data_IF_355825769537
#
_entry.id   IF_355825769537
#
_cell.length_a   1.000
_cell.length_b   1.000
_cell.length_c   1.000
_cell.angle_alpha   90.00
_cell.angle_beta   90.00
_cell.angle_gamma   90.00
#
_symmetry.space_group_name_H-M   'P 1'
#
loop_
_entity.id
_entity.type
_entity.pdbx_description
1 polymer ?
#
# COMPACT_ATOMS: atom_id res chain seq x y z
N UNK A 1 -13.39 53.84 20.45
CA UNK A 1 -13.89 52.87 19.36
C UNK A 1 -12.96 52.47 17.75
N UNK A 2 -12.03 52.42 17.39
CA UNK A 2 -11.53 51.92 15.85
C UNK A 2 -10.65 50.40 15.81
N UNK A 3 -11.00 49.91 17.23
CA UNK A 3 -9.93 48.73 16.83
C UNK A 3 -10.44 47.18 16.77
N UNK A 4 -11.66 47.04 16.63
CA UNK A 4 -12.06 46.09 16.20
C UNK A 4 -11.98 45.80 14.57
N UNK A 5 -11.98 46.62 13.35
CA UNK A 5 -11.79 46.17 12.17
C UNK A 5 -10.18 46.04 12.09
N UNK A 6 -9.56 46.48 12.77
CA UNK A 6 -7.77 45.38 12.22
C UNK A 6 -7.54 44.01 13.00
N UNK A 7 -8.59 43.84 13.92
CA UNK A 7 -8.27 42.63 14.11
C UNK A 7 -8.65 41.25 13.54
N UNK A 8 -10.00 41.31 12.63
CA UNK A 8 -10.79 40.66 11.41
C UNK A 8 -9.54 40.64 10.38
N UNK A 9 -9.18 41.77 9.73
CA UNK A 9 -8.30 41.62 8.72
C UNK A 9 -6.96 40.93 8.74
N UNK A 10 -6.16 40.79 10.08
CA UNK A 10 -5.48 40.05 10.85
C UNK A 10 -5.85 38.64 10.81
N UNK A 11 -6.49 38.38 11.14
CA UNK A 11 -7.74 37.07 11.53
C UNK A 11 -7.45 36.25 9.50
N UNK A 12 -8.07 36.84 8.93
CA UNK A 12 -8.54 36.56 7.51
C UNK A 12 -6.79 36.70 6.82
N UNK A 13 -5.80 37.19 7.19
CA UNK A 13 -4.72 37.19 6.53
C UNK A 13 -3.83 35.74 7.56
N UNK A 14 -3.77 35.35 8.28
CA UNK A 14 -3.54 34.05 8.95
C UNK A 14 -4.30 32.99 8.38
N UNK A 15 -5.78 32.88 8.35
CA UNK A 15 -6.43 31.81 7.30
C UNK A 15 -5.60 31.94 6.13
N UNK A 16 -5.27 32.24 5.68
CA UNK A 16 -4.89 32.33 4.52
C UNK A 16 -3.54 31.84 4.39
N UNK A 17 -2.59 32.71 5.04
CA UNK A 17 -1.23 31.89 5.18
C UNK A 17 -1.62 30.44 5.53
N UNK A 18 -2.62 30.04 6.40
CA UNK A 18 -2.26 28.68 6.74
C UNK A 18 -3.24 27.83 6.07
N UNK A 19 -3.51 28.47 5.19
CA UNK A 19 -4.42 27.76 3.80
C UNK A 19 -3.53 27.61 2.78
N UNK A 20 -2.73 28.01 2.29
CA UNK A 20 -1.42 28.39 1.59
C UNK A 20 -0.73 27.54 2.14
N UNK A 21 -0.31 27.31 3.40
CA UNK A 21 0.79 26.54 4.08
C UNK A 21 0.18 25.11 3.70
N UNK A 22 -1.19 24.45 4.40
CA UNK A 22 -1.51 23.67 3.84
C UNK A 22 -1.88 22.87 2.64
N UNK A 23 -2.02 23.54 1.41
CA UNK A 23 -2.44 23.95 -0.15
C UNK A 23 -1.21 23.34 -0.47
N UNK A 24 0.23 23.77 0.01
CA UNK A 24 1.61 23.51 -0.57
C UNK A 24 2.16 22.30 -0.02
N UNK A 25 1.27 21.39 0.62
CA UNK A 25 1.86 19.95 1.51
C UNK A 25 2.07 19.12 0.23
N UNK A 26 1.20 18.73 -0.75
CA UNK A 26 1.50 17.47 -1.62
C UNK A 26 2.82 17.99 -2.82
N UNK A 27 4.14 18.18 -3.02
CA UNK A 27 5.23 18.01 -3.65
C UNK A 27 6.28 17.42 -3.34
N UNK A 28 6.49 17.38 -1.61
CA UNK A 28 7.73 16.74 -1.43
C UNK A 28 7.84 15.13 -0.59
N UNK A 29 6.49 14.85 -0.66
CA UNK A 29 5.80 12.97 -0.26
C UNK A 29 6.36 11.87 -1.51
N UNK A 30 6.87 12.49 -2.75
CA UNK A 30 7.01 11.10 -3.69
C UNK A 30 8.40 11.11 -3.32
N UNK A 31 8.65 10.10 -2.67
CA UNK A 31 9.84 9.83 -2.34
C UNK A 31 10.66 9.44 -3.77
N UNK A 32 12.40 9.51 -3.83
CA UNK A 32 12.43 9.30 -5.23
C UNK A 32 13.00 8.03 -5.18
N UNK A 33 12.87 7.74 -6.82
CA UNK A 33 13.18 6.41 -6.96
C UNK A 33 14.14 5.60 -6.61
N UNK A 34 14.02 4.44 -5.25
CA UNK A 34 14.64 4.15 -5.15
C UNK A 34 14.84 2.77 -5.44
N UNK A 35 16.29 2.52 -6.01
CA UNK A 35 16.48 1.31 -6.84
C UNK A 35 17.03 -0.02 -5.72
N UNK A 36 16.63 -1.29 -5.79
CA UNK A 36 16.58 -2.54 -4.97
C UNK A 36 17.12 -3.65 -5.70
N UNK A 37 18.56 -4.15 -5.57
CA UNK A 37 18.86 -4.83 -6.38
C UNK A 37 19.01 -6.07 -5.36
N UNK A 38 18.94 -7.29 -5.70
CA UNK A 38 18.85 -8.61 -5.36
C UNK A 38 19.36 -9.74 -6.17
N UNK A 39 20.66 -9.88 -5.74
CA UNK A 39 21.04 -11.54 -6.37
C UNK A 39 20.11 -12.52 -5.82
N UNK A 40 20.33 -13.39 -6.78
CA UNK A 40 19.43 -15.20 -6.75
C UNK A 40 20.05 -16.11 -7.33
N UNK A 41 20.06 -17.35 -6.57
CA UNK A 41 20.83 -18.25 -7.38
C UNK A 41 19.82 -19.07 -8.38
N UNK A 42 20.44 -18.60 -9.59
CA UNK A 42 20.08 -19.58 -11.31
C UNK A 42 19.04 -18.72 -11.89
N UNK A 43 18.50 -18.59 -13.22
CA UNK A 43 18.03 -17.75 -13.66
C UNK A 43 16.48 -17.86 -13.51
N UNK A 44 15.62 -17.00 -13.60
CA UNK A 44 13.84 -17.39 -13.69
C UNK A 44 13.68 -18.21 -14.58
N UNK A 45 13.03 -19.66 -14.32
CA UNK A 45 12.83 -20.34 -15.37
C UNK A 45 11.51 -20.39 -15.86
N UNK A 46 10.61 -19.18 -15.62
CA UNK A 46 9.07 -19.44 -16.17
C UNK A 46 8.61 -17.98 -15.57
N UNK A 47 7.54 -17.53 -15.51
CA UNK A 47 6.50 -16.48 -15.15
C UNK A 47 5.47 -17.08 -14.49
N UNK A 48 5.17 -18.46 -15.21
CA UNK A 48 3.73 -18.87 -14.66
C UNK A 48 4.18 -19.53 -13.73
N UNK A 49 3.51 -18.68 -12.17
CA UNK A 49 3.28 -19.00 -10.60
C UNK A 49 3.03 -20.83 -10.78
N UNK A 50 2.07 -20.98 -10.76
CA UNK A 50 1.62 -22.72 -10.61
C UNK A 50 2.41 -23.57 -11.17
N UNK A 51 3.92 -23.39 -11.99
CA UNK A 51 4.46 -24.20 -12.76
C UNK A 51 5.54 -24.63 -12.64
N UNK A 52 6.06 -23.99 -11.38
CA UNK A 52 7.51 -24.21 -10.64
C UNK A 52 7.69 -23.67 -9.04
N UNK A 53 8.29 -24.50 -8.23
CA UNK A 53 8.39 -24.21 -7.00
C UNK A 53 9.89 -24.05 -6.66
N UNK A 54 10.87 -23.49 -7.99
CA UNK A 54 11.66 -23.75 -7.70
C UNK A 54 12.36 -22.08 -6.98
N UNK A 55 12.83 -21.93 -5.86
CA UNK A 55 12.65 -20.71 -4.75
C UNK A 55 13.41 -19.77 -5.39
N UNK A 56 13.74 -19.04 -6.32
CA UNK A 56 14.47 -17.62 -6.80
C UNK A 56 13.04 -17.65 -7.82
N UNK A 57 12.48 -18.47 -8.77
CA UNK A 57 11.16 -18.42 -9.38
C UNK A 57 10.27 -17.79 -8.73
N UNK A 58 10.01 -18.44 -8.04
CA UNK A 58 9.01 -18.57 -6.58
C UNK A 58 8.90 -16.95 -5.69
N UNK A 59 9.82 -16.80 -5.66
CA UNK A 59 9.98 -15.80 -5.05
C UNK A 59 9.37 -14.19 -5.85
N UNK A 60 10.00 -14.48 -7.03
CA UNK A 60 9.97 -13.38 -7.78
C UNK A 60 8.35 -13.05 -8.41
N UNK A 61 7.62 -14.59 -8.70
CA UNK A 61 6.31 -14.66 -8.87
C UNK A 61 5.44 -14.02 -7.89
N UNK A 62 5.83 -14.23 -6.26
CA UNK A 62 4.63 -14.09 -5.81
C UNK A 62 4.97 -12.29 -5.40
N UNK A 63 5.82 -11.63 -5.96
CA UNK A 63 5.81 -10.14 -5.01
C UNK A 63 5.43 -9.78 -6.93
N UNK A 64 5.29 -10.38 -8.16
CA UNK A 64 4.50 -9.79 -9.02
C UNK A 64 2.85 -10.09 -9.51
N UNK A 65 2.64 -11.19 -8.65
CA UNK A 65 0.96 -11.76 -8.79
C UNK A 65 0.62 -12.02 -7.09
N UNK A 66 -0.76 -11.36 -7.09
CA UNK A 66 -1.33 -11.55 -5.79
C UNK A 66 -1.76 -13.06 -5.80
N UNK A 67 -1.99 -13.05 -4.84
CA UNK A 67 -2.81 -14.58 -3.93
C UNK A 67 -4.07 -14.30 -3.46
N UNK A 68 -5.00 -14.71 -3.09
CA UNK A 68 -6.21 -14.42 -2.29
C UNK A 68 -5.68 -13.90 -1.32
N UNK A 69 -4.74 -14.68 -0.32
CA UNK A 69 -4.37 -14.17 0.97
C UNK A 69 -2.76 -14.89 0.90
N UNK A 70 -1.74 -14.18 1.99
CA UNK A 70 -0.98 -14.26 2.12
C UNK A 70 -0.52 -14.73 3.40
N UNK A 71 1.18 -15.43 3.55
CA UNK A 71 1.24 -15.21 4.89
C UNK A 71 1.87 -14.02 5.54
N UNK A 72 1.62 -14.09 7.23
CA UNK A 72 1.87 -12.34 7.66
C UNK A 72 3.28 -11.93 7.99
N UNK A 73 3.88 -11.72 7.46
CA UNK A 73 5.56 -10.96 7.87
C UNK A 73 5.76 -11.61 9.07
N UNK A 74 4.71 -11.05 10.15
CA UNK A 74 5.81 -11.76 11.77
C UNK A 74 5.32 -13.30 11.97
N UNK A 75 5.10 -14.20 10.50
CA UNK A 75 3.94 -15.47 10.87
C UNK A 75 3.39 -15.60 11.39
N UNK A 76 2.29 -14.74 11.50
CA UNK A 76 1.25 -14.97 12.61
C UNK A 76 0.12 -15.10 11.64
N UNK A 77 -0.27 -16.22 11.00
CA UNK A 77 -1.34 -16.46 10.09
C UNK A 77 -1.17 -16.14 8.73
N UNK A 78 -2.61 -15.11 8.61
CA UNK A 78 -2.54 -14.75 7.39
C UNK A 78 -3.31 -13.50 7.27
N UNK A 79 -2.68 -12.78 6.07
CA UNK A 79 -3.29 -10.99 5.49
C UNK A 79 -4.11 -11.08 4.01
N UNK A 80 -4.48 -10.38 4.06
CA UNK A 80 -5.35 -10.43 2.60
C UNK A 80 -4.74 -9.60 1.63
N UNK A 81 -4.46 -10.44 0.16
CA UNK A 81 -4.35 -9.55 -0.75
C UNK A 81 -4.94 -9.59 -1.56
N UNK A 82 -5.49 -10.25 -2.76
CA UNK A 82 -6.26 -9.95 -3.59
C UNK A 82 -7.93 -9.78 -2.52
N UNK A 83 -8.23 -10.31 -1.93
CA UNK A 83 -8.96 -10.91 -0.94
C UNK A 83 -9.20 -10.16 0.51
N UNK A 84 -10.00 -8.99 0.84
CA UNK A 84 -10.48 -8.25 2.19
C UNK A 84 -10.78 -8.94 3.56
N UNK A 85 -11.61 -9.86 3.15
CA UNK A 85 -12.08 -10.78 3.82
C UNK A 85 -12.26 -12.19 3.58
N UNK A 86 -12.30 -13.36 4.61
CA UNK A 86 -12.51 -14.91 3.97
C UNK A 86 -13.05 -15.83 5.15
N UNK A 87 -13.86 -16.47 4.83
CA UNK A 87 -14.34 -17.37 6.48
C UNK A 87 -14.93 -19.26 5.72
N UNK A 88 -15.02 -20.06 6.67
CA UNK A 88 -16.15 -20.86 5.80
C UNK A 88 -17.10 -20.43 6.09
N UNK A 89 -18.12 -21.15 5.43
CA UNK A 89 -19.76 -20.58 5.25
C UNK A 89 -20.21 -22.26 5.63
N UNK A 90 -19.42 -23.30 5.79
CA UNK A 90 -19.80 -24.70 6.23
C UNK A 90 -18.39 -25.37 6.45
N UNK A 91 -18.11 -26.31 7.19
CA UNK A 91 -17.25 -27.33 7.01
C UNK A 91 -16.40 -27.55 5.48
N UNK A 92 -16.93 -27.80 4.45
CA UNK A 92 -16.72 -27.72 3.16
C UNK A 92 -16.28 -26.67 2.08
N UNK A 93 -16.78 -25.61 2.38
CA UNK A 93 -16.65 -24.24 1.75
C UNK A 93 -16.17 -23.08 2.21
N UNK A 94 -15.42 -22.79 1.51
CA UNK A 94 -15.05 -21.40 1.59
C UNK A 94 -15.70 -20.14 0.59
N UNK A 95 -15.49 -18.85 1.41
CA UNK A 95 -16.26 -17.40 0.78
C UNK A 95 -14.71 -16.80 1.03
N UNK A 96 -14.16 -15.88 -0.26
CA UNK A 96 -13.41 -14.75 -0.83
C UNK A 96 -14.33 -14.05 -0.85
N UNK A 97 -13.92 -12.40 -0.04
CA UNK A 97 -14.70 -11.74 -0.83
C UNK A 97 -13.40 -10.49 -1.63
N UNK A 98 -13.56 -10.17 -2.67
CA UNK A 98 -12.21 -9.44 -3.16
C UNK A 98 -12.83 -8.40 -3.14
N UNK A 99 -11.22 -7.65 -2.95
CA UNK A 99 -11.59 -6.17 -3.16
C UNK A 99 -11.68 -5.65 -4.29
N UNK A 100 -12.29 -4.38 -4.63
CA UNK A 100 -12.89 -3.84 -5.77
C UNK A 100 -11.80 -3.43 -6.97
#
# INVERSE_FOLDING_TARGET
>A
MKTQKRSKTAAVLLILLLSLVVAFQPATAQDSVSEFVFAHPGPIRTMDAPVTWFGSTHWLTNLLYDCLIWRAADGNGYVGQAAESWGNIDDLTWRFNLRP
#
